data_IF_050176699459
#
_entry.id   IF_050176699459
#
_cell.length_a   1.000
_cell.length_b   1.000
_cell.length_c   1.000
_cell.angle_alpha   90.00
_cell.angle_beta   90.00
_cell.angle_gamma   90.00
#
_symmetry.space_group_name_H-M   'P 1'
#
loop_
_entity.id
_entity.type
_entity.pdbx_description
1 polymer ?
#
# COMPACT_ATOMS: atom_id res chain seq x y z
N UNK A 1 -0.53 -0.08 -17.42
CA UNK A 1 -0.39 -1.67 -16.08
C UNK A 1 -0.62 -2.87 -16.66
N UNK A 2 -0.38 -3.90 -16.24
CA UNK A 2 -1.34 -5.07 -16.49
C UNK A 2 -1.89 -5.93 -14.91
N UNK A 3 -2.97 -5.83 -15.00
CA UNK A 3 -3.68 -6.84 -13.70
C UNK A 3 -3.69 -8.14 -14.03
N UNK A 4 -3.82 -8.90 -13.21
CA UNK A 4 -4.02 -10.40 -12.73
C UNK A 4 -4.84 -10.80 -11.95
N UNK A 5 -5.19 -11.77 -11.38
CA UNK A 5 -5.76 -12.57 -10.23
C UNK A 5 -5.14 -14.06 -10.04
N UNK A 6 -5.46 -14.37 -8.64
CA UNK A 6 -5.24 -15.46 -8.05
C UNK A 6 -6.54 -15.76 -7.51
N UNK A 7 -7.59 -17.22 -7.68
CA UNK A 7 -8.61 -17.72 -6.83
C UNK A 7 -7.74 -17.52 -5.42
N UNK A 8 -8.56 -17.96 -4.09
CA UNK A 8 -8.77 -18.17 -3.15
C UNK A 8 -7.92 -19.70 -3.05
N UNK A 9 -7.70 -20.56 -3.73
CA UNK A 9 -6.67 -21.89 -3.54
C UNK A 9 -5.51 -21.42 -3.67
N UNK A 10 -4.89 -20.13 -3.73
CA UNK A 10 -3.56 -20.18 -4.02
C UNK A 10 -3.42 -19.90 -2.15
N UNK A 11 -3.91 -19.34 -1.53
CA UNK A 11 -3.65 -19.89 0.11
C UNK A 11 -3.67 -20.80 0.54
N UNK A 12 -4.39 -22.23 -0.09
CA UNK A 12 -4.30 -23.59 0.34
C UNK A 12 -2.88 -23.77 -0.22
N UNK A 13 -2.55 -23.39 -1.73
CA UNK A 13 -1.48 -24.07 -1.87
C UNK A 13 0.11 -23.65 -1.39
N UNK A 14 0.05 -22.33 -0.80
CA UNK A 14 1.53 -21.81 -0.90
C UNK A 14 1.55 -21.26 0.72
N UNK A 15 -0.08 -21.45 1.18
CA UNK A 15 0.61 -20.55 2.82
C UNK A 15 -0.59 -21.49 3.35
N UNK A 16 -0.49 -22.49 3.66
CA UNK A 16 -1.60 -23.47 4.30
C UNK A 16 -2.88 -22.97 4.93
N UNK A 17 -3.45 -21.91 3.64
CA UNK A 17 -4.56 -21.59 4.16
C UNK A 17 -5.23 -20.19 4.86
N UNK A 18 -3.68 -20.07 4.66
CA UNK A 18 -3.92 -18.45 6.09
C UNK A 18 -4.00 -17.34 4.91
N UNK A 19 -5.10 -16.53 5.05
CA UNK A 19 -5.38 -15.26 4.23
C UNK A 19 -5.08 -14.31 5.01
N UNK A 20 -3.81 -13.61 4.36
CA UNK A 20 -3.33 -12.51 5.19
C UNK A 20 -3.00 -11.39 4.57
N UNK A 21 -2.86 -9.79 4.77
CA UNK A 21 -2.11 -9.29 3.58
C UNK A 21 -0.61 -9.63 2.91
N UNK A 22 0.19 -10.41 3.52
CA UNK A 22 0.98 -10.80 2.92
C UNK A 22 1.18 -11.85 2.67
N UNK A 23 0.31 -13.00 2.59
CA UNK A 23 0.41 -13.91 2.02
C UNK A 23 -0.58 -13.53 0.71
N UNK A 24 -1.33 -12.62 0.38
CA UNK A 24 -1.55 -11.96 -1.00
C UNK A 24 -0.53 -10.85 -1.67
N UNK A 25 0.38 -10.30 -0.48
CA UNK A 25 1.84 -9.79 -1.61
C UNK A 25 2.48 -11.20 -2.09
N UNK A 26 2.86 -12.02 -1.12
CA UNK A 26 3.85 -13.15 -1.72
C UNK A 26 3.16 -13.64 -3.13
N UNK A 27 1.86 -13.84 -3.01
CA UNK A 27 1.29 -14.51 -4.26
C UNK A 27 1.70 -13.28 -5.56
N UNK A 28 1.57 -12.31 -5.60
CA UNK A 28 1.57 -11.48 -6.86
C UNK A 28 3.50 -11.29 -6.62
N UNK A 29 4.22 -11.25 -5.63
CA UNK A 29 5.64 -11.02 -6.17
C UNK A 29 6.35 -12.43 -6.57
N UNK A 30 5.75 -13.53 -6.06
CA UNK A 30 6.17 -15.19 -6.60
C UNK A 30 5.93 -15.01 -8.58
N UNK A 31 4.84 -14.36 -8.78
CA UNK A 31 4.69 -13.86 -10.53
C UNK A 31 5.16 -12.90 -10.94
N UNK A 32 5.95 -12.07 -10.14
CA UNK A 32 6.92 -10.91 -10.63
C UNK A 32 5.90 -10.10 -10.47
N UNK A 33 5.27 -9.27 -9.72
CA UNK A 33 3.86 -8.30 -9.82
C UNK A 33 3.70 -8.32 -8.48
N UNK A 34 3.03 -6.60 -8.27
CA UNK A 34 2.88 -6.04 -6.63
C UNK A 34 1.62 -7.08 -6.32
N UNK A 35 0.84 -6.41 -5.19
CA UNK A 35 -0.52 -5.88 -4.70
C UNK A 35 -0.84 -5.09 -5.72
N UNK A 36 -1.97 -4.93 -6.15
CA UNK A 36 -3.09 -3.84 -6.56
C UNK A 36 -2.93 -2.55 -6.01
N UNK A 37 -2.56 -1.55 -6.61
CA UNK A 37 -2.79 -0.17 -6.22
C UNK A 37 -3.87 0.27 -6.93
N UNK A 38 -4.88 1.21 -6.06
CA UNK A 38 -6.32 1.74 -6.26
C UNK A 38 -5.81 3.30 -6.67
N UNK A 39 -4.77 3.76 -7.62
CA UNK A 39 -4.44 5.42 -7.59
C UNK A 39 -5.73 6.29 -8.45
N UNK A 40 -6.33 5.51 -9.53
CA UNK A 40 -7.35 6.16 -10.21
C UNK A 40 -8.30 5.52 -10.89
N UNK A 41 -9.50 6.18 -10.63
CA UNK A 41 -10.58 5.70 -11.98
C UNK A 41 -10.40 4.21 -13.23
N UNK A 42 -9.47 4.55 -13.89
CA UNK A 42 -9.56 3.01 -14.56
C UNK A 42 -8.75 1.77 -13.55
N UNK A 43 -7.69 2.30 -12.85
CA UNK A 43 -7.54 1.09 -12.33
C UNK A 43 -8.52 0.62 -10.84
N UNK A 44 -9.28 1.03 -10.39
CA UNK A 44 -9.99 0.72 -9.51
C UNK A 44 -10.98 -0.12 -10.46
N UNK A 45 -11.66 0.23 -11.80
CA UNK A 45 -12.67 -0.50 -12.36
C UNK A 45 -11.62 -1.90 -12.84
N UNK A 46 -10.42 -1.67 -13.30
CA UNK A 46 -9.63 -2.81 -13.59
C UNK A 46 -9.21 -4.05 -12.74
N UNK A 47 -9.23 -3.35 -11.34
CA UNK A 47 -8.73 -4.23 -10.30
C UNK A 47 -10.31 -5.09 -10.12
N UNK A 48 -11.39 -4.25 -9.72
CA UNK A 48 -12.97 -4.67 -10.01
C UNK A 48 -12.83 -5.81 -10.84
N UNK A 49 -12.76 -5.49 -11.72
CA UNK A 49 -12.99 -6.38 -13.02
C UNK A 49 -12.15 -7.66 -13.07
N UNK A 50 -10.97 -7.50 -12.39
CA UNK A 50 -10.08 -9.15 -12.53
C UNK A 50 -10.45 -9.42 -10.97
N UNK A 51 -10.93 -9.13 -10.14
CA UNK A 51 -11.65 -10.10 -8.63
C UNK A 51 -12.84 -10.51 -9.27
N UNK A 52 -13.95 -9.92 -10.12
CA UNK A 52 -15.05 -10.38 -10.54
C UNK A 52 -14.30 -11.85 -11.50
N UNK A 53 -14.08 -12.00 -12.08
CA UNK A 53 -13.65 -13.25 -12.83
C UNK A 53 -13.21 -14.46 -11.69
N UNK A 54 -13.45 -14.44 -10.49
CA UNK A 54 -12.86 -15.39 -10.11
C UNK A 54 -14.57 -15.61 -9.65
N UNK A 55 -15.88 -14.94 -9.73
CA UNK A 55 -17.16 -15.11 -9.44
C UNK A 55 -17.45 -16.25 -10.62
N UNK A 56 -17.96 -17.73 -9.56
CA UNK A 56 -18.73 -18.59 -10.73
C UNK A 56 -20.24 -18.18 -10.82
N UNK A 57 -20.80 -17.79 -10.22
CA UNK A 57 -22.38 -17.25 -10.27
C UNK A 57 -21.98 -15.71 -10.12
N UNK A 58 -23.48 -14.87 -10.64
CA UNK A 58 -23.96 -13.75 -10.36
C UNK A 58 -23.78 -12.79 -9.09
N UNK A 59 -24.15 -14.11 -8.04
CA UNK A 59 -24.26 -13.48 -6.96
C UNK A 59 -23.82 -13.65 -5.21
N UNK A 60 -22.26 -13.31 -5.47
CA UNK A 60 -21.13 -13.61 -4.46
C UNK A 60 -20.36 -12.07 -4.04
N UNK A 61 -19.92 -12.13 -3.00
CA UNK A 61 -18.56 -11.00 -2.82
C UNK A 61 -17.67 -11.15 -2.19
N UNK A 62 -16.66 -10.71 -3.43
CA UNK A 62 -15.30 -10.64 -3.24
C UNK A 62 -14.47 -9.88 -2.52
N UNK A 63 -13.58 -10.14 -2.29
CA UNK A 63 -12.20 -9.03 -1.32
C UNK A 63 -10.84 -9.46 -2.05
N UNK A 64 -10.30 -8.30 -2.33
CA UNK A 64 -8.43 -8.61 -1.88
C UNK A 64 -8.11 -7.27 -1.77
N UNK A 65 -6.79 -7.67 -0.67
CA UNK A 65 -6.28 -6.70 -0.53
C UNK A 65 -5.66 -5.63 -1.79
N UNK A 66 -5.20 -4.33 -0.93
CA UNK A 66 -4.74 -3.32 -1.61
C UNK A 66 -2.89 -3.35 -1.30
N UNK A 67 -2.08 -2.78 -2.29
CA UNK A 67 -1.00 -2.44 -2.22
C UNK A 67 -0.70 -1.41 -1.32
N UNK A 68 -1.68 -0.89 -0.48
CA UNK A 68 -1.80 0.68 0.20
C UNK A 68 -2.20 -0.05 1.70
N UNK A 69 -1.53 0.81 2.57
CA UNK A 69 -1.50 0.50 4.00
C UNK A 69 -1.24 1.78 5.01
N UNK A 70 -1.55 1.87 6.26
CA UNK A 70 -1.37 2.81 6.98
C UNK A 70 0.11 2.14 7.98
N UNK A 71 0.93 1.21 7.86
CA UNK A 71 1.18 0.36 8.57
C UNK A 71 2.61 1.20 8.98
N UNK A 72 3.24 2.28 8.44
CA UNK A 72 4.23 2.83 8.40
C UNK A 72 4.43 3.70 9.56
N UNK A 73 2.93 4.62 9.36
CA UNK A 73 2.46 5.67 10.31
C UNK A 73 2.17 4.89 12.03
N UNK A 74 1.77 3.63 12.13
CA UNK A 74 1.81 3.13 13.27
C UNK A 74 3.28 2.49 13.64
N UNK A 75 4.04 1.75 13.16
CA UNK A 75 5.14 1.61 13.31
C UNK A 75 6.83 2.38 13.66
N UNK A 76 6.67 3.19 12.22
CA UNK A 76 7.87 3.87 11.95
C UNK A 76 7.33 5.34 12.78
N UNK A 77 6.60 5.88 13.04
CA UNK A 77 6.36 7.34 13.36
C UNK A 77 7.02 7.58 15.06
N UNK A 78 7.45 8.65 15.15
CA UNK A 78 8.11 8.55 16.80
C UNK A 78 6.68 8.77 17.80
N UNK A 79 6.30 8.45 18.52
CA UNK A 79 5.15 7.87 20.19
C UNK A 79 4.20 8.68 19.50
N UNK A 80 4.74 9.89 19.47
CA UNK A 80 3.27 11.38 19.54
C UNK A 80 2.65 11.36 18.69
N UNK A 81 3.11 10.84 17.69
CA UNK A 81 2.47 10.63 15.88
C UNK A 81 2.31 9.60 15.31
N UNK A 82 1.83 7.93 16.56
CA UNK A 82 2.12 6.90 16.19
C UNK A 82 0.78 7.28 15.49
N UNK A 83 -0.43 6.18 14.60
CA UNK A 83 -1.53 5.70 14.46
C UNK A 83 -1.82 4.55 15.39
N UNK A 84 -2.77 4.50 15.89
CA UNK A 84 -2.98 3.50 17.17
C UNK A 84 -4.37 2.69 16.40
N UNK A 85 -4.30 1.22 16.00
CA UNK A 85 -5.23 0.53 15.78
C UNK A 85 -6.73 1.06 16.40
N UNK A 86 -7.71 1.08 15.81
CA UNK A 86 -9.07 1.14 16.95
C UNK A 86 -9.01 2.46 17.73
N UNK A 87 -8.11 3.51 17.77
CA UNK A 87 -8.23 5.01 18.46
C UNK A 87 -8.28 5.70 17.84
N UNK A 88 -9.63 6.52 18.70
CA UNK A 88 -10.16 7.66 18.16
C UNK A 88 -9.14 9.30 18.25
N UNK A 89 -8.72 8.60 19.10
CA UNK A 89 -7.27 9.49 19.25
C UNK A 89 -5.94 10.09 18.19
N UNK A 90 -5.65 8.50 17.92
CA UNK A 90 -4.98 8.43 17.02
C UNK A 90 -5.16 8.50 15.90
N UNK A 91 -6.37 8.28 15.34
CA UNK A 91 -6.91 8.28 13.86
C UNK A 91 -6.33 9.06 12.62
N UNK A 92 -6.55 10.29 13.09
CA UNK A 92 -5.92 11.51 12.44
C UNK A 92 -4.54 11.17 12.18
N UNK A 93 -3.26 10.33 12.88
CA UNK A 93 -2.27 9.71 12.64
C UNK A 93 -1.83 8.92 11.79
N UNK A 94 -2.97 8.15 11.58
CA UNK A 94 -2.97 7.07 10.15
C UNK A 94 -3.17 7.67 8.53
N UNK A 95 -2.33 7.53 8.37
CA UNK A 95 -2.19 8.42 7.00
C UNK A 95 -1.97 6.91 6.02
N UNK A 96 -2.95 6.56 5.34
CA UNK A 96 -2.65 5.69 4.48
C UNK A 96 -2.02 5.75 2.92
N UNK A 97 -0.87 5.21 2.41
CA UNK A 97 0.09 5.47 1.44
C UNK A 97 -0.17 4.00 0.70
N UNK A 98 -0.41 4.58 -0.99
CA UNK A 98 0.71 3.47 -1.60
C UNK A 98 2.09 3.05 -1.48
N UNK A 99 2.23 1.85 -0.95
CA UNK A 99 3.72 1.50 -0.95
C UNK A 99 4.14 0.67 -0.78
N UNK A 100 4.33 0.17 -2.45
CA UNK A 100 4.75 -0.92 -3.17
C UNK A 100 5.06 -0.41 -4.60
N UNK A 101 6.46 -0.97 -4.95
CA UNK A 101 7.12 -0.71 -6.24
C UNK A 101 7.01 0.85 -6.16
N UNK A 102 6.73 1.90 -7.84
CA UNK A 102 7.26 2.63 -7.88
C UNK A 102 6.51 3.74 -7.34
N UNK A 103 5.67 3.32 -6.35
CA UNK A 103 5.29 4.47 -5.10
C UNK A 103 6.39 4.97 -4.10
N UNK A 104 7.15 3.80 -3.58
CA UNK A 104 8.34 4.01 -2.83
C UNK A 104 9.17 4.86 -3.71
N UNK A 105 9.45 4.52 -4.94
CA UNK A 105 10.87 5.57 -4.84
C UNK A 105 10.33 7.08 -5.40
N UNK A 106 9.09 7.31 -5.36
CA UNK A 106 8.68 8.43 -5.29
C UNK A 106 8.12 9.46 -4.30
N UNK A 107 8.48 8.94 -3.46
CA UNK A 107 7.71 9.47 -1.55
C UNK A 107 9.21 9.52 -1.40
N UNK A 108 9.74 11.03 -1.02
CA UNK A 108 10.73 11.61 0.08
C UNK A 108 11.45 10.85 1.00
N UNK A 109 10.14 10.56 2.03
CA UNK A 109 10.47 9.49 2.90
C UNK A 109 10.70 7.94 3.25
N UNK A 110 10.47 7.62 1.76
CA UNK A 110 10.60 6.14 1.43
C UNK A 110 9.47 4.97 1.88
N UNK A 111 8.19 6.00 2.41
CA UNK A 111 7.35 5.17 2.72
C UNK A 111 6.14 5.26 1.98
N UNK A 112 6.18 5.55 0.48
CA UNK A 112 4.58 5.42 -0.23
C UNK A 112 4.05 6.86 -0.60
N UNK A 113 3.35 6.67 -1.36
CA UNK A 113 2.15 8.18 -1.76
C UNK A 113 1.12 8.16 -0.78
N UNK A 114 0.86 9.36 -0.26
CA UNK A 114 -0.29 9.31 0.94
C UNK A 114 -1.19 9.67 -0.06
N UNK A 115 -2.07 8.83 0.18
CA UNK A 115 -4.26 9.09 -0.67
C UNK A 115 -5.26 9.51 0.10
N UNK A 116 -4.86 8.89 1.28
CA UNK A 116 -5.92 8.93 2.12
C UNK A 116 -5.39 9.40 4.22
N UNK A 117 -6.13 10.25 5.27
CA UNK A 117 -5.33 9.89 6.45
C UNK A 117 -7.24 10.53 7.21
N UNK A 118 -6.69 9.56 8.20
CA UNK A 118 -7.98 8.84 9.29
C UNK A 118 -7.78 7.78 9.03
N UNK A 119 -8.30 6.93 10.50
CA UNK A 119 -8.52 5.95 10.27
C UNK A 119 -10.12 5.25 10.54
N UNK A 120 -10.73 6.39 10.71
CA UNK A 120 -12.08 6.65 11.52
C UNK A 120 -12.96 7.97 10.84
N UNK A 121 -14.27 7.65 9.59
CA UNK A 121 -14.69 8.80 8.76
C UNK A 121 -15.60 9.68 9.51
N UNK A 122 -15.68 9.81 10.84
CA UNK A 122 -16.43 10.27 11.49
C UNK A 122 -15.43 11.59 11.88
N UNK A 123 -14.25 11.33 12.02
CA UNK A 123 -13.67 12.29 12.23
C UNK A 123 -13.31 13.84 11.66
N UNK A 124 -13.45 14.75 11.52
CA UNK A 124 -12.83 15.86 11.65
C UNK A 124 -11.65 16.01 11.12
N UNK A 125 -10.98 16.08 9.35
CA UNK A 125 -9.51 15.92 9.36
C UNK A 125 -9.47 14.62 8.42
N UNK A 126 -10.74 13.45 8.60
CA UNK A 126 -10.26 12.32 7.94
C UNK A 126 -10.86 13.00 6.38
N UNK A 127 -9.81 12.07 5.24
CA UNK A 127 -10.27 12.48 4.08
C UNK A 127 -9.40 12.12 2.95
N UNK A 128 -9.63 12.19 2.21
CA UNK A 128 -8.45 11.83 0.87
C UNK A 128 -7.64 12.85 0.92
N UNK A 129 -5.71 12.54 0.42
CA UNK A 129 -4.62 13.03 0.39
C UNK A 129 -4.48 13.10 -1.26
N UNK A 130 -3.75 13.99 -1.69
CA UNK A 130 -2.86 14.56 -2.92
C UNK A 130 -4.26 14.34 -3.76
N UNK A 131 -5.48 14.39 -3.88
CA UNK A 131 -6.30 14.39 -5.00
C UNK A 131 -6.37 13.12 -5.27
N UNK A 132 -6.41 12.01 -4.73
CA UNK A 132 -6.73 10.94 -4.75
C UNK A 132 -8.93 10.85 -4.55
N UNK A 133 -9.24 10.08 -5.32
CA UNK A 133 -10.82 9.66 -4.54
C UNK A 133 -10.51 8.41 -3.48
N UNK A 134 -11.37 8.78 -2.54
CA UNK A 134 -11.04 7.49 -1.65
C UNK A 134 -12.76 7.21 -1.84
N UNK A 135 -12.92 5.95 -1.81
CA UNK A 135 -13.68 4.65 -2.61
C UNK A 135 -14.40 3.90 -1.00
N UNK A 136 -14.43 4.30 -0.32
CA UNK A 136 -14.53 3.90 1.29
C UNK A 136 -16.17 3.68 0.91
N UNK A 137 -16.62 2.16 1.47
CA UNK A 137 -17.55 1.72 1.60
C UNK A 137 -18.60 2.95 2.65
N UNK A 138 -19.69 2.46 2.59
CA UNK A 138 -20.81 3.72 3.77
C UNK A 138 -20.13 3.13 5.07
N UNK A 139 -19.99 4.38 5.58
CA UNK A 139 -19.55 4.64 7.53
C UNK A 139 -17.89 4.19 7.36
N UNK A 140 -16.99 3.93 6.15
CA UNK A 140 -15.85 3.56 6.34
C UNK A 140 -14.44 4.69 5.77
N UNK A 141 -13.86 4.85 6.22
CA UNK A 141 -12.79 3.69 7.37
C UNK A 141 -13.08 3.91 8.66
N UNK A 142 -13.90 2.75 9.52
CA UNK A 142 -14.85 2.82 10.99
C UNK A 142 -14.28 1.90 11.70
N UNK A 143 -13.81 0.78 10.98
CA UNK A 143 -12.94 -0.62 12.20
C UNK A 143 -11.48 0.23 12.65
N UNK A 144 -10.99 0.92 11.98
CA UNK A 144 -9.64 1.84 12.75
C UNK A 144 -8.40 0.78 12.26
N UNK A 145 -8.96 -0.30 11.20
CA UNK A 145 -8.03 -0.75 10.51
C UNK A 145 -6.82 -0.39 9.71
N UNK A 146 -5.49 -0.59 9.51
CA UNK A 146 -4.61 -0.11 8.38
C UNK A 146 -4.46 -0.87 7.40
N UNK A 147 -5.46 -1.87 7.54
CA UNK A 147 -4.84 -2.59 5.67
C UNK A 147 -6.36 -2.54 4.49
N UNK A 148 -6.05 -1.86 3.80
CA UNK A 148 -6.88 -1.50 2.54
C UNK A 148 -7.41 -3.09 1.90
N UNK A 149 -8.73 -3.22 1.58
CA UNK A 149 -9.35 -4.04 1.18
C UNK A 149 -10.54 -3.99 -0.08
N UNK A 150 -10.52 -3.92 -0.91
CA UNK A 150 -11.48 -3.19 -2.22
C UNK A 150 -11.92 -4.97 -2.04
N UNK A 151 -13.20 -4.43 -2.38
CA UNK A 151 -14.75 -5.42 -1.43
C UNK A 151 -15.46 -4.60 -3.05
N UNK A 152 -15.75 -6.29 -3.54
CA UNK A 152 -17.25 -5.84 -4.75
C UNK A 152 -18.36 -7.30 -4.25
N UNK A 153 -19.76 -6.51 -5.37
CA UNK A 153 -20.14 -7.23 -5.34
C UNK A 153 -20.54 -7.53 -6.28
N UNK A 154 -21.05 -8.98 -6.81
CA UNK A 154 -20.85 -9.24 -8.45
C UNK A 154 -21.87 -9.04 -9.42
N UNK A 155 -23.12 -8.59 -8.41
CA UNK A 155 -24.32 -8.29 -8.58
C UNK A 155 -24.25 -6.24 -9.44
N UNK A 156 -23.61 -5.62 -8.75
CA UNK A 156 -23.00 -4.52 -9.02
C UNK A 156 -22.19 -3.74 -10.15
N UNK A 157 -22.05 -2.59 -10.47
CA UNK A 157 -20.95 -2.42 -11.75
C UNK A 157 -19.31 -2.51 -11.00
N UNK A 158 -18.41 -2.83 -11.69
CA UNK A 158 -17.32 -2.78 -10.87
C UNK A 158 -16.83 -1.50 -10.04
N UNK A 159 -17.14 -0.01 -11.04
CA UNK A 159 -17.01 1.09 -10.61
C UNK A 159 -17.55 1.57 -9.53
N UNK A 160 -18.54 0.17 -8.80
CA UNK A 160 -19.56 1.18 -7.65
C UNK A 160 -19.37 0.00 -6.58
N UNK A 161 -17.71 -0.90 -6.97
CA UNK A 161 -17.08 -1.32 -6.07
C UNK A 161 -16.44 -0.30 -4.56
N UNK A 162 -16.09 -1.00 -3.33
CA UNK A 162 -15.80 0.13 -2.38
C UNK A 162 -14.30 -0.62 -1.72
N UNK A 163 -13.74 0.56 -0.69
CA UNK A 163 -12.76 -0.12 0.38
C UNK A 163 -13.54 -0.28 1.02
N UNK A 164 -13.12 -1.19 2.33
CA UNK A 164 -12.95 -1.45 3.39
C UNK A 164 -11.81 -1.70 4.50
N UNK A 165 -11.67 -0.96 5.59
CA UNK A 165 -10.63 -0.96 6.55
C UNK A 165 -10.78 -2.89 6.96
N UNK A 166 -9.59 -3.40 6.75
CA UNK A 166 -9.29 -4.67 6.65
C UNK A 166 -8.42 -4.76 7.77
N UNK A 167 -8.41 -5.85 8.64
CA UNK A 167 -7.45 -6.00 9.38
C UNK A 167 -6.71 -6.89 8.65
N UNK A 168 -5.22 -6.86 9.45
CA UNK A 168 -4.36 -7.81 9.12
C UNK A 168 -4.30 -9.00 8.41
N UNK A 169 -5.58 -9.65 9.25
CA UNK A 169 -5.63 -11.57 8.77
C UNK A 169 -7.00 -11.54 9.42
N UNK A 170 -8.17 -11.78 8.37
CA UNK A 170 -9.81 -11.75 8.72
C UNK A 170 -10.03 -12.92 9.32
N UNK A 171 -8.68 -13.28 9.86
CA UNK A 171 -9.74 -14.85 10.28
C UNK A 171 -10.49 -14.21 11.51
N UNK A 172 -11.87 -15.30 11.51
CA UNK A 172 -12.83 -14.91 12.38
C UNK A 172 -13.41 -13.41 12.25
N UNK A 173 -13.19 -12.53 11.17
CA UNK A 173 -14.03 -11.78 10.73
C UNK A 173 -14.93 -12.07 10.53
N UNK A 174 -16.67 -12.16 10.72
CA UNK A 174 -17.53 -12.50 9.96
C UNK A 174 -17.95 -11.60 8.85
N UNK A 175 -17.17 -9.86 8.91
CA UNK A 175 -17.72 -9.16 7.64
C UNK A 175 -16.97 -9.45 6.57
N UNK A 176 -15.42 -9.74 7.03
CA UNK A 176 -14.82 -9.78 5.87
C UNK A 176 -14.31 -11.58 5.90
N UNK A 177 -15.38 -12.87 5.56
CA UNK A 177 -14.90 -13.93 5.53
C UNK A 177 -13.54 -14.62 4.80
N UNK A 178 -13.01 -15.12 5.26
CA UNK A 178 -11.63 -15.84 4.48
C UNK A 178 -11.88 -16.25 2.84
N UNK A 179 -13.08 -16.97 2.83
CA UNK A 179 -13.74 -17.58 1.81
C UNK A 179 -13.62 -16.55 0.35
N UNK A 180 -13.65 -15.36 1.13
CA UNK A 180 -14.09 -14.47 -0.14
C UNK A 180 -13.10 -13.61 -0.72
N UNK A 181 -11.94 -13.98 -0.73
CA UNK A 181 -10.55 -13.44 -0.52
C UNK A 181 -10.35 -14.36 -2.28
N UNK A 182 -9.82 -13.10 -2.95
CA UNK A 182 -8.69 -13.92 -4.40
C UNK A 182 -7.50 -12.38 -3.75
N UNK A 183 -6.34 -12.60 -4.92
CA UNK A 183 -5.85 -11.67 -5.25
C UNK A 183 -6.02 -10.98 -6.65
N UNK A 184 -5.16 -10.15 -6.64
CA UNK A 184 -5.72 -9.01 -7.55
C UNK A 184 -4.21 -8.67 -7.75
N UNK A 185 -3.05 -8.72 -8.51
CA UNK A 185 -1.90 -8.15 -8.60
C UNK A 185 -2.12 -6.99 -9.70
N UNK A 186 -0.87 -6.48 -9.92
CA UNK A 186 -0.55 -5.17 -10.79
C UNK A 186 1.04 -5.39 -11.02
N UNK A 187 1.32 -5.48 -12.75
CA UNK A 187 2.77 -5.23 -13.57
C UNK A 187 3.07 -3.64 -13.37
N UNK A 188 4.19 -3.02 -13.27
CA UNK A 188 3.91 -1.63 -13.32
C UNK A 188 5.50 -1.70 -14.33
N UNK A 189 4.34 -1.76 -15.60
CA UNK A 189 5.48 -1.20 -17.16
C UNK A 189 6.41 -0.09 -16.60
N UNK A 190 8.06 -0.89 -16.80
CA UNK A 190 9.05 0.24 -16.40
C UNK A 190 9.57 0.07 -14.93
N UNK A 191 9.40 -0.90 -14.46
CA UNK A 191 10.04 -1.65 -13.39
C UNK A 191 10.94 -2.60 -13.71
N UNK A 192 12.15 -1.49 -14.21
CA UNK A 192 13.13 -2.35 -14.11
C UNK A 192 13.85 -0.93 -13.84
N UNK A 193 14.53 -1.42 -12.62
CA UNK A 193 14.90 0.05 -11.51
C UNK A 193 16.36 1.02 -12.53
N UNK A 194 15.42 2.35 -13.18
CA UNK A 194 15.74 3.16 -13.80
C UNK A 194 15.09 4.47 -13.80
N UNK A 195 16.06 4.65 -12.81
CA UNK A 195 16.01 6.59 -12.36
C UNK A 195 15.39 7.73 -14.04
N UNK A 196 14.81 8.29 -13.19
CA UNK A 196 14.38 9.41 -14.04
C UNK A 196 12.78 9.57 -14.45
N UNK A 197 12.07 10.09 -14.05
CA UNK A 197 11.20 11.35 -14.08
C UNK A 197 10.20 11.70 -13.29
N UNK A 198 10.92 13.04 -12.37
CA UNK A 198 10.13 13.67 -11.15
C UNK A 198 9.10 14.49 -11.27
N UNK A 199 7.83 14.03 -10.81
CA UNK A 199 6.83 15.02 -10.75
C UNK A 199 7.13 16.00 -9.34
N UNK A 200 6.45 17.11 -9.07
CA UNK A 200 6.75 18.17 -8.47
C UNK A 200 7.02 18.28 -7.04
N UNK A 201 8.14 18.16 -6.23
CA UNK A 201 8.23 18.50 -4.90
C UNK A 201 6.74 19.17 -4.19
N UNK A 202 6.36 18.50 -3.37
CA UNK A 202 5.50 19.51 -2.33
C UNK A 202 6.12 19.32 -1.12
N UNK A 203 6.88 20.11 -0.39
CA UNK A 203 7.29 19.82 0.92
C UNK A 203 5.75 19.43 1.85
N UNK A 204 5.76 18.71 2.86
CA UNK A 204 5.46 18.67 4.24
C UNK A 204 6.31 19.34 5.01
N UNK A 205 5.68 20.43 5.22
CA UNK A 205 6.80 21.87 6.18
C UNK A 205 7.20 21.74 7.56
N UNK A 206 7.03 20.58 7.85
CA UNK A 206 7.40 19.69 9.08
C UNK A 206 8.51 18.70 9.16
N UNK A 207 8.59 18.38 7.47
CA UNK A 207 9.99 17.35 7.47
C UNK A 207 10.95 17.65 7.26
N UNK A 208 11.27 19.28 7.58
CA UNK A 208 12.97 20.03 6.59
C UNK A 208 13.59 20.35 7.72
N UNK A 209 13.58 19.85 9.18
CA UNK A 209 14.92 19.67 9.82
C UNK A 209 15.62 18.58 10.32
N UNK A 210 15.31 17.27 9.85
CA UNK A 210 16.41 16.06 10.21
C UNK A 210 16.33 15.10 8.85
N UNK A 211 17.50 15.16 8.33
CA UNK A 211 18.00 13.70 7.62
C UNK A 211 19.40 13.91 7.14
N UNK A 212 20.40 15.04 7.46
CA UNK A 212 21.46 14.63 7.19
C UNK A 212 21.85 13.06 7.90
N UNK A 213 22.59 12.22 6.91
CA UNK A 213 22.85 11.24 7.00
C UNK A 213 22.05 9.42 6.70
N UNK A 214 22.34 9.12 5.65
CA UNK A 214 22.64 7.49 5.73
C UNK A 214 23.56 7.83 4.16
N UNK A 215 24.81 7.31 4.82
CA UNK A 215 25.58 6.99 3.30
C UNK A 215 25.57 5.32 3.62
N UNK A 216 25.55 4.41 2.32
CA UNK A 216 25.72 2.96 1.97
C UNK A 216 27.44 3.02 2.41
N UNK A 217 27.76 2.28 3.16
CA UNK A 217 29.01 2.25 3.84
C UNK A 217 29.59 0.25 3.03
N UNK A 218 30.18 0.19 2.11
CA UNK A 218 30.74 -0.77 1.24
C UNK A 218 32.10 -1.56 1.82
N UNK A 219 32.18 -2.55 2.61
CA UNK A 219 33.26 -3.01 3.45
C UNK A 219 34.57 -3.48 2.71
N UNK A 220 34.33 -3.16 1.06
CA UNK A 220 35.45 -4.10 0.30
C UNK A 220 36.36 -3.17 -0.08
N UNK A 221 36.68 -1.65 -0.14
CA UNK A 221 37.91 -0.70 -0.49
C UNK A 221 37.94 0.57 -0.27
N UNK A 222 37.54 1.29 0.64
CA UNK A 222 38.06 2.39 1.93
C UNK A 222 37.84 3.57 1.24
N UNK A 223 36.76 3.37 -0.12
CA UNK A 223 36.13 5.10 -0.77
C UNK A 223 35.37 5.01 -0.54
N UNK A 224 34.37 6.24 -0.34
CA UNK A 224 33.29 6.08 -0.33
C UNK A 224 32.70 7.20 -2.08
N UNK A 225 32.33 6.56 -2.84
CA UNK A 225 31.90 7.79 -4.09
C UNK A 225 30.43 8.11 -3.98
N UNK A 226 30.47 9.35 -4.51
CA UNK A 226 29.04 9.71 -5.14
C UNK A 226 29.04 9.66 -6.66
N UNK A 227 27.50 9.50 -6.87
CA UNK A 227 27.39 9.39 -8.52
C UNK A 227 27.94 10.97 -9.61
N UNK A 228 28.44 10.42 -10.60
CA UNK A 228 28.66 11.84 -11.32
C UNK A 228 29.36 12.60 -11.37
N UNK A 229 30.74 13.00 -11.65
CA UNK A 229 31.28 13.92 -12.10
C UNK A 229 32.20 15.20 -10.41
N UNK A 230 32.35 14.98 -10.01
CA UNK A 230 33.37 15.25 -8.93
C UNK A 230 33.82 14.42 -8.07
N UNK A 231 35.27 14.43 -7.92
CA UNK A 231 36.28 13.70 -7.14
C UNK A 231 36.81 13.84 -5.67
N UNK A 232 36.05 14.38 -4.69
CA UNK A 232 37.42 15.13 -3.57
C UNK A 232 38.08 14.26 -2.89
N UNK A 233 39.36 14.73 -2.84
CA UNK A 233 40.62 13.51 -1.93
C UNK A 233 40.20 14.15 -0.67
N UNK A 234 39.83 13.21 -0.03
CA UNK A 234 40.21 13.52 1.66
C UNK A 234 40.63 12.36 2.38
N UNK A 235 41.62 12.35 3.18
CA UNK A 235 42.20 11.58 4.00
C UNK A 235 41.65 10.89 5.28
N UNK A 236 41.37 9.47 5.28
CA UNK A 236 41.20 9.04 6.64
C UNK A 236 41.97 8.81 7.50
N UNK A 237 41.30 8.70 8.67
CA UNK A 237 42.45 8.12 9.53
C UNK A 237 41.48 7.24 10.04
N UNK A 238 41.80 6.06 10.01
CA UNK A 238 41.60 4.59 10.67
C UNK A 238 40.56 4.62 11.56
N UNK A 239 40.27 3.31 10.89
CA UNK A 239 39.57 1.57 11.13
C UNK A 239 38.72 1.64 12.79
#
# INVERSE_FOLDING_TARGET
>A
MKYSHYPNSVFWSNFHGVVAYTSSCDSCYNGGSLLASDQTPAAHISIATELRKLSSTRVETFRTYLGGTAKDSRDDMPSEQKCTSGEKEASLKCIYKWNEGAFLDRSSDGYGVPFYIGSLYSLIGAGPMNGYKAYWGPKLPGHGQLFLVLRIDTDKAEKDATWYDGQYRPFRDPETPEKTFGVVCETQEGYVVSTTTLPPNVEVSWVAEELAFCLDCNIGAGYCCRRANHCLLLPLPRC
#
